data_IF_839338612581
#
_entry.id   IF_839338612581
#
_cell.length_a   1.000
_cell.length_b   1.000
_cell.length_c   1.000
_cell.angle_alpha   90.00
_cell.angle_beta   90.00
_cell.angle_gamma   90.00
#
_symmetry.space_group_name_H-M   'P 1'
#
loop_
_entity.id
_entity.type
_entity.pdbx_description
1 polymer ?
#
# COMPACT_ATOMS: atom_id res chain seq x y z
N UNK A 1 -14.11 -0.67 -11.96
CA UNK A 1 -13.60 -0.57 -10.56
C UNK A 1 -12.36 0.38 -10.77
N UNK A 2 -12.11 1.77 -9.95
CA UNK A 2 -11.07 2.37 -9.71
C UNK A 2 -10.09 2.16 -8.84
N UNK A 3 -8.70 1.59 -8.63
CA UNK A 3 -8.17 1.72 -7.20
C UNK A 3 -7.17 2.29 -7.32
N UNK A 4 -6.37 2.59 -6.07
CA UNK A 4 -5.26 3.83 -6.32
C UNK A 4 -4.12 2.93 -5.49
N UNK A 5 -3.28 2.70 -6.31
CA UNK A 5 -2.16 2.24 -5.23
C UNK A 5 -0.94 3.24 -4.75
N UNK A 6 -0.57 3.15 -3.81
CA UNK A 6 0.09 4.02 -3.02
C UNK A 6 1.13 3.83 -2.51
N UNK A 7 2.78 4.10 -2.60
CA UNK A 7 3.85 3.50 -1.78
C UNK A 7 4.20 4.53 -1.23
N UNK A 8 4.97 4.43 -0.37
CA UNK A 8 5.12 5.60 0.87
C UNK A 8 6.78 5.32 0.60
N UNK A 9 7.64 5.89 1.42
CA UNK A 9 9.20 6.38 1.47
C UNK A 9 10.61 4.84 1.23
N UNK A 10 10.92 4.67 0.89
CA UNK A 10 11.97 3.44 0.08
C UNK A 10 11.39 2.66 -0.73
N UNK A 11 10.48 2.70 -0.79
CA UNK A 11 10.09 1.54 -1.63
C UNK A 11 9.85 1.72 -3.22
N UNK A 12 10.48 3.02 -3.65
CA UNK A 12 11.24 2.95 -5.24
C UNK A 12 12.66 2.80 -5.20
N UNK A 13 12.57 1.78 -4.10
CA UNK A 13 14.23 1.09 -3.98
C UNK A 13 13.85 -0.38 -4.51
N UNK A 14 12.56 -0.75 -4.39
CA UNK A 14 12.61 -2.21 -4.97
C UNK A 14 13.55 -2.43 -5.91
N UNK A 15 13.91 -3.93 -5.96
CA UNK A 15 14.50 -4.47 -6.72
C UNK A 15 16.38 -4.22 -6.30
N UNK A 16 16.42 -2.87 -5.84
CA UNK A 16 17.71 -2.38 -5.82
C UNK A 16 18.64 -2.48 -4.61
N UNK A 17 17.71 -2.63 -3.48
CA UNK A 17 18.47 -2.71 -2.24
C UNK A 17 17.46 -4.12 -1.10
N UNK A 18 18.38 -4.64 -0.18
CA UNK A 18 17.51 -5.97 0.68
C UNK A 18 17.34 -7.04 -0.28
N UNK A 19 18.12 -7.51 -1.79
CA UNK A 19 17.29 -8.09 -2.28
C UNK A 19 16.68 -9.71 -1.69
N UNK A 20 17.44 -10.54 -0.51
CA UNK A 20 17.16 -11.30 0.04
C UNK A 20 15.62 -11.12 0.72
N UNK A 21 15.73 -9.64 1.00
CA UNK A 21 14.46 -9.30 2.19
C UNK A 21 13.32 -8.97 1.10
N UNK A 22 13.54 -8.38 -0.08
CA UNK A 22 12.24 -7.74 -0.91
C UNK A 22 12.27 -8.62 -2.10
N UNK A 23 13.11 -9.30 -2.69
CA UNK A 23 13.11 -9.87 -3.91
C UNK A 23 13.79 -8.77 -4.96
N UNK A 24 14.35 -9.43 -6.55
CA UNK A 24 14.66 -8.61 -7.44
C UNK A 24 13.51 -8.33 -8.11
N UNK A 25 12.64 -8.22 -8.46
CA UNK A 25 11.90 -7.45 -8.95
C UNK A 25 11.19 -6.33 -8.09
N UNK A 26 11.38 -5.10 -9.53
CA UNK A 26 11.21 -3.86 -9.10
C UNK A 26 9.30 -3.31 -9.21
N UNK A 27 8.84 -2.69 -8.19
CA UNK A 27 7.40 -2.80 -7.85
C UNK A 27 6.35 -1.81 -9.27
N UNK A 28 7.15 -1.31 -10.42
CA UNK A 28 6.90 -1.15 -12.00
C UNK A 28 6.61 -2.11 -12.54
N UNK A 29 7.69 -3.22 -12.65
CA UNK A 29 7.84 -4.26 -13.67
C UNK A 29 6.37 -5.23 -12.71
N UNK A 30 6.34 -5.33 -11.50
CA UNK A 30 5.34 -6.29 -10.86
C UNK A 30 3.81 -5.36 -11.06
N UNK A 31 3.56 -4.15 -11.20
CA UNK A 31 2.51 -3.21 -11.63
C UNK A 31 1.89 -4.01 -13.11
N UNK A 32 2.66 -3.63 -13.78
CA UNK A 32 1.87 -4.27 -15.51
C UNK A 32 1.81 -5.62 -15.35
N UNK A 33 2.32 -6.65 -14.38
CA UNK A 33 1.54 -8.27 -14.25
C UNK A 33 -0.01 -7.51 -13.69
N UNK A 34 -0.18 -6.86 -12.50
CA UNK A 34 -1.56 -6.68 -11.94
C UNK A 34 -2.51 -6.30 -12.67
N UNK A 35 -1.81 -5.49 -13.77
CA UNK A 35 -2.72 -4.76 -13.95
C UNK A 35 -3.53 -5.63 -15.07
N UNK A 36 -2.23 -6.37 -15.95
CA UNK A 36 -2.61 -7.86 -16.66
C UNK A 36 -3.54 -8.86 -16.37
N UNK A 37 -3.14 -8.94 -14.85
CA UNK A 37 -4.11 -10.30 -14.09
C UNK A 37 -5.41 -9.67 -14.02
N UNK A 38 -5.75 -7.92 -14.01
CA UNK A 38 -7.14 -7.78 -13.72
C UNK A 38 -7.26 -6.52 -15.04
N UNK A 39 -7.59 -6.51 -15.80
CA UNK A 39 -7.89 -5.47 -17.27
C UNK A 39 -9.00 -4.66 -16.92
N UNK A 40 -9.76 -5.75 -16.13
CA UNK A 40 -11.04 -4.68 -15.85
C UNK A 40 -10.89 -3.47 -14.84
N UNK A 41 -9.88 -3.36 -14.07
CA UNK A 41 -9.49 -2.72 -12.76
C UNK A 41 -8.66 -1.48 -13.49
N UNK A 42 -9.23 -0.17 -13.19
CA UNK A 42 -8.54 1.32 -13.43
C UNK A 42 -7.36 1.25 -12.25
N UNK A 43 -6.08 0.82 -12.89
CA UNK A 43 -5.33 1.25 -11.86
C UNK A 43 -4.70 2.80 -11.88
N UNK A 44 -4.60 3.37 -11.35
CA UNK A 44 -3.81 4.74 -11.03
C UNK A 44 -2.51 4.06 -9.73
N UNK A 45 -1.47 5.03 -9.65
CA UNK A 45 -0.53 4.43 -9.36
C UNK A 45 0.41 5.50 -8.87
N UNK A 46 0.87 5.86 -7.55
CA UNK A 46 1.55 7.09 -6.56
C UNK A 46 2.50 6.37 -5.98
N UNK A 47 3.73 6.85 -5.98
CA UNK A 47 4.92 6.78 -4.97
C UNK A 47 5.43 8.10 -4.57
N UNK A 48 5.90 8.19 -3.15
CA UNK A 48 6.53 9.44 -2.97
C UNK A 48 6.91 8.77 -1.77
N UNK A 49 8.16 9.92 -0.94
CA UNK A 49 9.23 9.51 -0.04
C UNK A 49 8.29 10.86 1.06
N UNK A 50 7.75 11.48 0.84
CA UNK A 50 7.27 13.28 1.45
C UNK A 50 6.30 12.57 1.76
N UNK A 51 5.82 12.78 3.64
CA UNK A 51 4.65 12.61 4.50
C UNK A 51 3.32 13.43 3.57
N UNK A 52 3.69 14.49 3.41
CA UNK A 52 2.50 15.58 3.00
C UNK A 52 2.06 14.97 1.49
N UNK A 53 2.54 14.46 0.98
CA UNK A 53 2.12 14.20 -0.49
C UNK A 53 1.51 12.76 -0.27
N UNK A 54 1.41 12.04 0.34
CA UNK A 54 0.58 10.68 0.28
C UNK A 54 -0.44 10.98 1.18
N UNK A 55 -0.71 12.18 2.38
CA UNK A 55 -2.02 13.26 2.50
C UNK A 55 -2.91 13.29 1.73
N UNK A 56 -2.01 14.21 1.10
CA UNK A 56 -2.76 14.78 -0.04
C UNK A 56 -3.27 13.70 -1.21
N UNK A 57 -2.23 12.81 -1.42
CA UNK A 57 -2.99 11.84 -2.30
C UNK A 57 -4.07 11.17 -2.08
N UNK A 58 -4.45 10.42 -1.20
CA UNK A 58 -5.33 10.23 -0.14
C UNK A 58 -6.42 10.76 -0.12
N UNK A 59 -6.29 11.85 0.32
CA UNK A 59 -7.48 12.98 0.40
C UNK A 59 -8.11 13.54 -0.90
N UNK A 60 -7.03 13.28 -1.90
CA UNK A 60 -7.58 13.60 -3.70
C UNK A 60 -8.25 12.38 -3.96
N UNK A 61 -7.70 11.02 -3.72
CA UNK A 61 -8.75 10.12 -4.24
C UNK A 61 -9.91 9.27 -3.19
N UNK A 62 -9.47 9.85 -2.11
CA UNK A 62 -10.78 9.19 -1.06
C UNK A 62 -12.05 9.40 -1.02
N UNK A 63 -12.58 10.51 -2.13
CA UNK A 63 -13.50 10.76 -1.98
C UNK A 63 -14.06 9.91 -3.41
N UNK A 64 -13.19 9.43 -4.29
CA UNK A 64 -13.75 9.04 -5.35
C UNK A 64 -13.63 7.59 -6.20
N UNK A 65 -12.38 7.36 -5.94
CA UNK A 65 -12.12 5.85 -5.91
C UNK A 65 -13.13 4.63 -4.83
N UNK A 66 -12.92 3.35 -5.48
CA UNK A 66 -13.81 2.32 -5.13
C UNK A 66 -12.73 1.79 -4.08
N UNK A 67 -11.56 2.06 -3.99
CA UNK A 67 -10.24 1.80 -3.19
C UNK A 67 -9.12 2.00 -3.05
N UNK A 68 -8.61 1.69 -2.10
CA UNK A 68 -7.13 2.76 -1.61
C UNK A 68 -6.23 1.11 -1.29
N UNK A 69 -5.30 1.10 -2.19
CA UNK A 69 -3.73 -0.16 -1.37
C UNK A 69 -2.87 1.16 -1.09
N UNK A 70 -2.71 0.94 0.04
CA UNK A 70 -1.43 1.51 0.96
C UNK A 70 -0.41 0.69 1.45
N UNK A 71 1.14 1.12 1.22
CA UNK A 71 1.97 0.17 1.67
C UNK A 71 2.38 1.56 2.11
N UNK A 72 2.33 2.18 3.44
CA UNK A 72 2.91 3.55 4.36
C UNK A 72 4.40 3.24 4.31
N UNK A 73 5.18 2.08 4.14
CA UNK A 73 6.65 1.88 4.45
C UNK A 73 6.67 2.36 6.18
N UNK A 74 8.01 2.69 6.15
CA UNK A 74 8.53 3.31 7.70
C UNK A 74 7.04 4.32 8.28
N UNK A 75 6.52 4.68 7.56
CA UNK A 75 5.51 5.90 8.13
C UNK A 75 4.36 5.59 8.75
N UNK A 76 3.73 3.56 8.28
CA UNK A 76 2.83 2.86 9.06
C UNK A 76 3.23 3.05 10.82
N UNK A 77 4.45 3.31 11.03
CA UNK A 77 4.97 3.01 12.65
C UNK A 77 4.97 4.36 13.04
N UNK A 78 4.86 5.51 12.68
CA UNK A 78 5.19 7.07 12.69
C UNK A 78 4.02 8.08 12.68
N UNK A 79 3.52 8.19 11.60
CA UNK A 79 2.66 8.86 10.84
C UNK A 79 1.37 9.01 11.23
N UNK A 80 1.22 9.64 12.33
CA UNK A 80 -0.32 10.30 13.06
C UNK A 80 -1.45 10.79 11.74
N UNK A 81 -0.09 11.86 10.83
CA UNK A 81 -0.81 12.59 10.00
C UNK A 81 -1.59 11.43 8.45
N UNK A 82 -1.02 10.55 8.34
CA UNK A 82 -1.86 9.42 7.44
C UNK A 82 -2.64 8.97 7.80
N UNK A 83 -2.49 8.22 9.04
CA UNK A 83 -3.51 7.80 9.96
C UNK A 83 -5.30 8.41 10.02
N UNK A 84 -4.58 9.83 10.18
CA UNK A 84 -5.68 10.68 9.88
C UNK A 84 -6.47 11.02 8.83
N UNK A 85 -5.60 10.99 7.70
CA UNK A 85 -5.88 11.40 6.45
C UNK A 85 -6.60 9.71 6.04
N UNK A 86 -6.27 8.92 6.42
CA UNK A 86 -7.40 7.92 5.78
C UNK A 86 -8.79 7.55 6.24
N UNK A 87 -8.86 7.95 8.17
CA UNK A 87 -10.20 8.09 8.51
C UNK A 87 -11.19 9.02 8.38
N UNK A 88 -10.57 10.09 7.45
CA UNK A 88 -11.30 10.95 7.02
C UNK A 88 -11.96 10.86 5.60
N UNK A 89 -11.51 10.03 5.05
CA UNK A 89 -11.76 10.08 3.84
C UNK A 89 -12.98 8.75 3.65
N UNK A 90 -13.90 8.61 2.58
CA UNK A 90 -14.84 7.53 2.21
C UNK A 90 -14.55 6.39 1.71
N UNK A 91 -13.31 6.23 1.00
CA UNK A 91 -12.88 5.36 0.30
C UNK A 91 -12.18 4.37 0.73
N UNK A 92 -12.91 2.96 0.73
CA UNK A 92 -11.84 1.53 1.59
C UNK A 92 -10.30 1.37 1.44
N UNK A 93 -9.77 1.83 2.12
CA UNK A 93 -8.47 1.54 2.50
C UNK A 93 -7.91 0.15 2.89
N UNK A 94 -6.58 -0.35 2.03
CA UNK A 94 -6.36 -1.70 2.61
C UNK A 94 -4.73 -1.28 2.98
N UNK A 95 -4.22 -1.62 3.98
CA UNK A 95 -2.51 -1.54 4.09
C UNK A 95 -1.88 -3.10 3.72
N UNK A 96 -1.09 -2.50 3.08
CA UNK A 96 -0.11 -3.39 2.51
C UNK A 96 1.14 -4.03 3.07
N UNK A 97 1.66 -4.55 3.35
CA UNK A 97 3.34 -4.97 3.90
C UNK A 97 4.27 -5.77 2.98
N UNK A 98 4.71 -5.47 2.50
CA UNK A 98 5.53 -6.77 1.34
C UNK A 98 6.46 -7.97 2.15
N UNK A 99 7.52 -7.52 3.40
CA UNK A 99 7.91 -8.48 4.36
C UNK A 99 6.60 -8.52 5.66
N UNK A 100 6.88 -9.69 6.54
CA UNK A 100 6.66 -9.75 7.83
C UNK A 100 6.96 -8.74 8.61
N UNK A 101 6.17 -7.97 8.84
CA UNK A 101 6.35 -6.47 10.29
C UNK A 101 7.05 -7.61 11.51
N UNK A 102 5.83 -8.15 11.87
CA UNK A 102 6.10 -8.89 12.73
C UNK A 102 7.03 -9.84 13.26
N UNK A 103 8.16 -10.10 12.42
CA UNK A 103 8.90 -11.02 12.29
C UNK A 103 10.49 -10.52 12.38
N UNK A 104 10.07 -9.25 12.59
CA UNK A 104 11.15 -8.06 12.34
C UNK A 104 11.29 -7.21 13.63
N UNK A 105 12.09 -5.88 13.78
CA UNK A 105 12.36 -5.20 15.06
C UNK A 105 10.86 -4.73 15.53
N UNK A 106 11.12 -4.79 16.83
CA UNK A 106 10.12 -4.36 18.10
C UNK A 106 9.14 -3.36 17.70
N UNK A 107 9.97 -2.09 16.70
CA UNK A 107 8.95 -0.55 16.18
C UNK A 107 8.22 -1.10 15.18
N UNK A 108 8.27 -2.40 14.41
CA UNK A 108 7.86 -2.56 13.49
C UNK A 108 6.51 -3.05 14.00
N UNK A 109 6.31 -3.74 14.93
CA UNK A 109 5.18 -4.70 14.99
C UNK A 109 3.80 -4.23 15.33
N UNK A 110 3.61 -2.90 15.29
CA UNK A 110 2.66 -1.79 15.66
C UNK A 110 2.56 -1.06 14.12
N UNK A 111 1.45 -1.01 13.83
CA UNK A 111 0.81 -0.13 12.83
C UNK A 111 -0.32 1.11 13.10
N UNK A 112 0.65 2.18 13.08
CA UNK A 112 -0.90 3.10 13.66
C UNK A 112 -1.98 3.54 12.58
N UNK A 113 -1.69 3.11 11.51
CA UNK A 113 -2.51 3.11 10.25
C UNK A 113 -3.69 2.15 10.22
N UNK A 114 -3.18 0.96 10.64
CA UNK A 114 -3.85 -0.27 10.56
C UNK A 114 -5.41 -0.34 11.44
N UNK A 115 -5.08 0.05 11.93
CA UNK A 115 -6.66 0.64 12.90
C UNK A 115 -7.69 1.18 11.94
N UNK A 116 -7.03 2.23 11.39
CA UNK A 116 -8.53 2.90 10.30
C UNK A 116 -8.73 2.22 9.06
N UNK A 117 -7.96 1.42 8.57
CA UNK A 117 -7.71 0.47 7.38
C UNK A 117 -8.89 -0.72 7.58
N UNK A 118 -9.47 -0.99 6.35
CA UNK A 118 -10.43 -2.05 5.96
C UNK A 118 -9.80 -3.42 6.72
N UNK A 119 -8.30 -3.44 6.24
CA UNK A 119 -7.48 -4.83 6.94
C UNK A 119 -5.88 -4.73 6.51
N UNK A 120 -5.18 -5.04 6.86
CA UNK A 120 -3.63 -5.44 6.50
C UNK A 120 -3.86 -6.50 5.55
N UNK A 121 -2.66 -6.52 4.99
CA UNK A 121 -2.30 -8.05 4.31
C UNK A 121 -0.31 -7.53 4.59
N UNK A 122 -0.25 -8.59 4.85
CA UNK A 122 1.80 -8.23 5.04
C UNK A 122 2.22 -9.80 4.77
N UNK A 123 3.69 -9.84 4.28
CA UNK A 123 4.59 -11.07 4.34
C UNK A 123 4.18 -12.03 2.83
N UNK A 124 3.75 -11.79 2.20
CA UNK A 124 3.35 -12.07 1.12
C UNK A 124 4.52 -11.86 -0.33
N UNK A 125 5.41 -10.96 0.08
CA UNK A 125 5.72 -10.27 -0.96
C UNK A 125 5.04 -9.39 -1.77
N UNK A 126 5.43 -9.22 -2.93
CA UNK A 126 4.49 -8.38 -3.79
C UNK A 126 3.22 -9.12 -3.97
N UNK A 127 2.88 -10.06 -3.76
CA UNK A 127 2.33 -10.80 -4.02
C UNK A 127 0.49 -10.49 -3.28
N UNK A 128 1.26 -9.31 -1.80
CA UNK A 128 0.12 -9.30 -0.64
C UNK A 128 -0.26 -7.91 -1.63
N UNK A 129 0.08 -7.12 -2.82
CA UNK A 129 -0.79 -6.51 -3.55
C UNK A 129 -2.03 -6.71 -4.19
N UNK A 130 -1.89 -8.46 -4.83
CA UNK A 130 -2.51 -9.27 -5.51
C UNK A 130 -3.77 -9.61 -4.18
N UNK A 131 -3.78 -9.61 -3.29
CA UNK A 131 -4.36 -9.96 -2.18
C UNK A 131 -5.21 -9.19 -1.85
N UNK A 132 -4.46 -7.97 -2.02
CA UNK A 132 -5.46 -6.38 -1.68
C UNK A 132 -6.29 -6.16 -2.69
N UNK A 133 -5.88 -6.61 -3.76
CA UNK A 133 -6.61 -6.02 -5.42
C UNK A 133 -8.36 -7.30 -5.20
N UNK A 134 -7.79 -8.47 -4.43
CA UNK A 134 -8.93 -9.77 -4.65
C UNK A 134 -9.77 -9.08 -3.52
N UNK A 135 -9.36 -8.14 -2.28
CA UNK A 135 -10.30 -8.46 -0.87
C UNK A 135 -11.36 -6.57 -1.71
N UNK A 136 -11.31 -6.53 -2.77
CA UNK A 136 -12.26 -5.11 -3.39
C UNK A 136 -13.33 -6.12 -4.22
N UNK A 137 -12.96 -7.30 -4.28
CA UNK A 137 -13.54 -8.13 -5.46
C UNK A 137 -15.00 -8.58 -4.63
N UNK A 138 -16.12 -8.55 -5.19
CA UNK A 138 -17.10 -9.48 -4.45
C UNK A 138 -16.88 -10.94 -4.53
N UNK A 139 -16.99 -11.50 -3.37
CA UNK A 139 -16.59 -13.33 -3.55
C UNK A 139 -17.78 -13.84 -3.85
#
# INVERSE_FOLDING_TARGET
>A
MKLLIINGPNLNLLGKREQNIYGHERFEDYLEKLKATFPLIDFDFFQTNIEGELVDKIQEYGFTADGIIVNAGAYTHTSVAIRDAIAGVTAPVVEVHISNTLSREDFRHKSIIGPVCRGCIMGFGLDSYRLAVLSFLPT
#
